data_IF_498133842350
#
_entry.id   IF_498133842350
#
_cell.length_a   1.000
_cell.length_b   1.000
_cell.length_c   1.000
_cell.angle_alpha   90.00
_cell.angle_beta   90.00
_cell.angle_gamma   90.00
#
_symmetry.space_group_name_H-M   'P 1'
#
loop_
_entity.id
_entity.type
_entity.pdbx_description
1 polymer ?
#
# COMPACT_ATOMS: atom_id res chain seq x y z
N UNK A 1 16.59 -47.35 -69.41
CA UNK A 1 16.51 -46.04 -68.19
C UNK A 1 15.26 -45.37 -68.81
N UNK A 2 13.74 -45.53 -68.70
CA UNK A 2 12.33 -45.15 -68.77
C UNK A 2 12.09 -43.68 -67.68
N UNK A 3 12.73 -42.77 -67.99
CA UNK A 3 11.69 -41.61 -66.99
C UNK A 3 10.17 -41.72 -66.86
N UNK A 4 9.35 -42.29 -66.62
CA UNK A 4 8.13 -42.24 -66.23
C UNK A 4 7.87 -40.64 -65.74
N UNK A 5 7.39 -39.93 -66.89
CA UNK A 5 7.57 -38.52 -66.35
C UNK A 5 5.99 -38.28 -66.16
N UNK A 6 5.78 -37.58 -64.46
CA UNK A 6 4.16 -37.83 -63.86
C UNK A 6 3.21 -36.99 -64.95
N UNK A 7 1.81 -37.79 -64.67
CA UNK A 7 0.75 -36.82 -65.55
C UNK A 7 0.35 -35.44 -64.82
N UNK A 8 0.04 -34.60 -65.83
CA UNK A 8 -0.43 -33.17 -65.52
C UNK A 8 -1.50 -33.65 -64.47
N UNK A 9 -2.69 -34.39 -64.61
CA UNK A 9 -3.59 -34.27 -63.64
C UNK A 9 -3.02 -35.72 -62.29
N UNK A 10 -1.80 -36.15 -62.48
CA UNK A 10 -1.12 -36.71 -61.06
C UNK A 10 -0.72 -35.53 -60.24
N UNK A 11 0.22 -34.47 -60.73
CA UNK A 11 0.42 -33.44 -60.21
C UNK A 11 -0.56 -32.42 -59.60
N UNK A 12 -1.91 -32.13 -60.31
CA UNK A 12 -2.65 -31.98 -59.84
C UNK A 12 -3.75 -32.48 -58.28
N UNK A 13 -3.57 -33.59 -58.58
CA UNK A 13 -4.16 -34.17 -57.07
C UNK A 13 -3.15 -34.47 -56.21
N UNK A 14 -1.85 -34.42 -56.90
CA UNK A 14 -1.13 -34.67 -55.25
C UNK A 14 -1.08 -33.07 -54.30
N UNK A 15 -0.82 -31.79 -55.63
CA UNK A 15 -0.85 -30.66 -55.00
C UNK A 15 -1.95 -29.99 -54.55
N UNK A 16 -3.58 -30.76 -54.55
CA UNK A 16 -4.77 -30.02 -54.13
C UNK A 16 -4.76 -30.98 -52.44
N UNK A 17 -4.48 -32.13 -52.68
CA UNK A 17 -3.95 -32.92 -51.38
C UNK A 17 -3.32 -32.72 -50.08
N UNK A 18 -2.27 -31.51 -51.11
CA UNK A 18 -1.42 -31.53 -50.29
C UNK A 18 -1.77 -30.01 -49.38
N UNK A 19 -2.51 -29.17 -50.11
CA UNK A 19 -3.13 -27.82 -49.82
C UNK A 19 -3.97 -28.10 -48.95
N UNK A 20 -5.68 -29.50 -48.91
CA UNK A 20 -5.97 -29.74 -47.82
C UNK A 20 -5.43 -30.36 -46.45
N UNK A 21 -4.43 -31.16 -46.83
CA UNK A 21 -3.69 -31.52 -45.18
C UNK A 21 -2.47 -30.06 -44.62
N UNK A 22 -1.95 -29.22 -45.99
CA UNK A 22 -1.50 -28.05 -45.00
C UNK A 22 -3.12 -27.58 -44.25
N UNK A 23 -4.08 -26.99 -44.64
CA UNK A 23 -5.02 -26.42 -44.03
C UNK A 23 -5.59 -27.07 -42.86
N UNK A 24 -5.36 -27.91 -42.59
CA UNK A 24 -5.58 -29.41 -41.81
C UNK A 24 -4.75 -29.16 -40.81
N UNK A 25 -3.02 -28.62 -40.98
CA UNK A 25 -2.16 -28.62 -40.15
C UNK A 25 -1.92 -27.19 -39.56
N UNK A 26 -2.40 -25.99 -40.27
CA UNK A 26 -2.25 -25.04 -39.28
C UNK A 26 -2.75 -24.81 -38.00
N UNK A 27 -1.97 -24.85 -37.26
CA UNK A 27 -2.31 -24.61 -35.49
C UNK A 27 -3.34 -23.01 -35.67
N UNK A 28 -3.96 -23.62 -35.20
CA UNK A 28 -5.04 -22.17 -34.24
C UNK A 28 -3.86 -21.68 -33.33
N UNK A 29 -3.34 -20.74 -33.74
CA UNK A 29 -1.79 -20.46 -33.10
C UNK A 29 -2.42 -19.36 -31.92
N UNK A 30 -3.73 -18.71 -31.75
CA UNK A 30 -4.47 -17.76 -30.52
C UNK A 30 -4.03 -18.19 -29.58
N UNK A 31 -3.98 -19.79 -29.20
CA UNK A 31 -3.89 -19.89 -27.78
C UNK A 31 -2.87 -19.60 -27.04
N UNK A 32 -1.60 -19.10 -27.36
CA UNK A 32 0.19 -19.41 -27.39
C UNK A 32 -0.02 -17.65 -26.90
N UNK A 33 -1.05 -17.01 -27.98
CA UNK A 33 -0.29 -15.06 -27.85
C UNK A 33 -1.24 -14.80 -26.24
N UNK A 34 -2.53 -15.91 -26.31
CA UNK A 34 -2.59 -14.89 -24.95
C UNK A 34 -2.57 -15.93 -23.58
N UNK A 35 -1.83 -16.92 -23.46
CA UNK A 35 -1.23 -17.81 -22.09
C UNK A 35 0.01 -16.73 -22.13
N UNK A 36 0.98 -15.90 -23.13
CA UNK A 36 1.63 -15.27 -22.90
C UNK A 36 1.84 -14.03 -22.28
N UNK A 37 0.61 -12.92 -22.65
CA UNK A 37 0.36 -11.95 -21.96
C UNK A 37 -0.72 -11.85 -20.58
N UNK A 38 -1.14 -13.12 -20.15
CA UNK A 38 -1.97 -13.42 -19.10
C UNK A 38 -0.92 -14.06 -17.85
N UNK A 39 -0.10 -14.42 -18.38
CA UNK A 39 1.27 -14.84 -17.48
C UNK A 39 2.31 -13.86 -17.51
N UNK A 40 2.69 -12.92 -18.45
CA UNK A 40 3.24 -11.81 -18.26
C UNK A 40 2.44 -10.84 -17.42
N UNK A 41 1.26 -10.73 -17.35
CA UNK A 41 0.87 -10.00 -16.43
C UNK A 41 0.28 -10.51 -14.91
N UNK A 42 0.19 -11.85 -14.73
CA UNK A 42 0.70 -12.25 -13.53
C UNK A 42 2.14 -12.54 -12.70
N UNK A 43 3.12 -12.54 -13.53
CA UNK A 43 4.65 -12.37 -12.86
C UNK A 43 4.76 -10.53 -12.62
N UNK A 44 4.32 -9.69 -13.45
CA UNK A 44 4.03 -8.56 -13.45
C UNK A 44 3.18 -8.30 -11.68
N UNK A 45 2.40 -8.69 -11.52
CA UNK A 45 1.48 -8.73 -10.67
C UNK A 45 2.43 -8.86 -9.35
N UNK A 46 2.96 -10.47 -8.98
CA UNK A 46 3.72 -10.99 -8.55
C UNK A 46 4.76 -10.04 -7.55
N UNK A 47 5.69 -9.85 -8.79
CA UNK A 47 6.33 -8.48 -8.77
C UNK A 47 6.22 -7.23 -8.13
N UNK A 48 5.34 -6.60 -8.09
CA UNK A 48 4.51 -5.52 -7.53
C UNK A 48 3.88 -5.85 -5.79
N UNK A 49 3.11 -6.97 -5.79
CA UNK A 49 3.41 -7.36 -4.68
C UNK A 49 4.90 -7.35 -3.53
N UNK A 50 5.33 -7.93 -4.41
CA UNK A 50 7.11 -7.88 -3.49
C UNK A 50 7.55 -6.70 -3.63
N UNK A 51 7.47 -5.93 -4.13
CA UNK A 51 8.13 -4.59 -4.30
C UNK A 51 7.24 -3.79 -3.10
N UNK A 52 5.83 -3.81 -2.91
CA UNK A 52 5.15 -3.44 -2.19
C UNK A 52 5.25 -3.87 -0.88
N UNK A 53 5.78 -5.00 -0.09
CA UNK A 53 6.32 -5.78 1.06
C UNK A 53 7.51 -4.75 1.06
N UNK A 54 8.40 -4.98 0.36
CA UNK A 54 10.00 -4.45 0.33
C UNK A 54 9.77 -2.69 0.68
N UNK A 55 8.94 -2.05 -0.20
CA UNK A 55 8.29 -0.90 0.82
C UNK A 55 7.74 -0.81 1.67
N UNK A 56 6.96 -1.16 2.18
CA UNK A 56 6.56 -1.45 3.45
C UNK A 56 7.14 -1.10 4.51
N UNK A 57 8.88 -2.47 4.42
CA UNK A 57 9.69 -2.25 5.03
C UNK A 57 10.39 -1.37 5.55
N UNK A 58 11.07 -1.00 4.08
CA UNK A 58 12.10 0.41 4.26
C UNK A 58 11.65 1.46 4.44
N UNK A 59 10.30 1.80 3.96
CA UNK A 59 9.70 3.31 4.33
C UNK A 59 9.44 2.98 5.97
N UNK A 60 8.85 1.80 6.43
CA UNK A 60 8.06 1.08 7.84
C UNK A 60 7.17 2.18 7.91
N UNK A 61 6.33 1.89 6.48
CA UNK A 61 4.83 2.68 6.42
C UNK A 61 3.92 1.75 5.69
N UNK A 62 2.98 1.18 5.87
CA UNK A 62 1.81 0.40 5.58
C UNK A 62 1.70 0.76 3.84
N UNK A 63 1.74 -0.22 3.44
CA UNK A 63 1.85 0.02 1.86
C UNK A 63 1.30 -1.03 1.50
N UNK A 64 0.04 -0.51 0.33
CA UNK A 64 -1.40 -1.89 -0.17
C UNK A 64 -1.54 -1.79 -1.58
N UNK A 65 -1.73 -2.70 -2.36
CA UNK A 65 -1.85 -2.99 -3.40
C UNK A 65 -3.21 -2.98 -3.06
N UNK A 66 -3.68 -2.20 -4.36
CA UNK A 66 -5.48 -2.22 -4.36
C UNK A 66 -6.27 -2.35 -5.87
N UNK A 67 -6.95 -3.35 -5.65
CA UNK A 67 -7.48 -3.66 -6.87
C UNK A 67 -9.13 -3.85 -6.84
N UNK A 68 -9.43 -2.81 -8.02
CA UNK A 68 -11.12 -1.69 -7.72
C UNK A 68 -11.66 -3.05 -7.77
N UNK A 69 -12.62 -3.16 -6.74
CA UNK A 69 -13.92 -4.03 -6.29
C UNK A 69 -15.36 -3.30 -6.07
N UNK A 70 -16.23 -3.41 -6.80
CA UNK A 70 -17.54 -3.04 -6.34
C UNK A 70 -18.06 -4.27 -6.32
N UNK A 71 -19.33 -4.13 -5.03
CA UNK A 71 -20.31 -5.16 -4.78
C UNK A 71 -21.11 -6.34 -5.77
N UNK A 72 -21.12 -4.99 -7.66
CA UNK A 72 -21.09 -6.17 -8.64
C UNK A 72 -20.24 -6.33 -9.45
N UNK A 73 -18.96 -5.82 -9.00
CA UNK A 73 -17.91 -6.56 -10.06
C UNK A 73 -16.39 -6.70 -9.23
N UNK A 74 -16.10 -8.01 -9.18
CA UNK A 74 -15.14 -8.64 -8.82
C UNK A 74 -13.68 -8.43 -9.02
N UNK A 75 -13.49 -7.62 -10.57
CA UNK A 75 -12.13 -8.10 -11.36
C UNK A 75 -12.28 -6.24 -11.85
N UNK A 76 -11.00 -6.19 -12.19
CA UNK A 76 -10.35 -4.68 -12.90
C UNK A 76 -9.05 -4.83 -13.89
N UNK A 77 -8.97 -4.21 -14.44
CA UNK A 77 -7.68 -3.99 -15.77
C UNK A 77 -6.60 -3.27 -14.85
N UNK A 78 -7.00 -2.16 -13.72
CA UNK A 78 -6.24 -1.59 -13.32
C UNK A 78 -5.87 -1.95 -11.73
N UNK A 79 -4.62 -1.62 -10.93
CA UNK A 79 -4.12 -1.67 -10.17
C UNK A 79 -3.11 -0.70 -9.04
N UNK A 80 -3.68 -0.26 -8.32
CA UNK A 80 -2.93 0.81 -7.61
C UNK A 80 -1.98 0.72 -6.50
N UNK A 81 -1.02 1.24 -6.53
CA UNK A 81 -0.45 1.22 -4.63
C UNK A 81 -0.69 2.54 -3.67
N UNK A 82 -1.02 1.97 -2.49
CA UNK A 82 -1.76 3.27 -2.04
C UNK A 82 -0.34 3.05 -0.65
N UNK A 83 0.28 4.05 -0.02
CA UNK A 83 1.48 4.49 0.84
C UNK A 83 0.59 5.38 2.20
N UNK A 84 0.96 4.87 3.15
CA UNK A 84 0.52 5.59 4.13
C UNK A 84 0.22 4.98 5.16
N UNK A 85 0.38 6.10 6.64
CA UNK A 85 0.10 5.49 8.28
C UNK A 85 -1.30 5.70 8.20
N UNK A 86 -2.09 6.96 7.76
CA UNK A 86 -3.38 6.80 7.77
C UNK A 86 -3.78 7.89 6.47
N UNK A 87 -4.86 7.92 5.73
CA UNK A 87 -5.72 8.21 4.46
C UNK A 87 -4.44 8.08 3.30
N UNK A 88 -4.17 6.65 2.91
CA UNK A 88 -3.01 6.63 2.25
C UNK A 88 -3.64 7.17 0.88
N UNK A 89 -2.35 7.73 -0.14
CA UNK A 89 -2.67 8.10 -1.18
C UNK A 89 -2.01 7.53 -2.17
N UNK A 90 -2.67 7.60 -2.93
CA UNK A 90 -3.28 6.47 -4.08
C UNK A 90 -2.34 6.88 -5.01
N UNK A 91 -1.16 6.15 -5.18
CA UNK A 91 -0.30 6.16 -6.48
C UNK A 91 -0.74 5.23 -7.75
N UNK A 92 -1.20 5.67 -9.14
CA UNK A 92 -1.91 4.94 -9.77
C UNK A 92 -0.29 4.26 -10.05
N UNK A 93 0.17 2.95 -9.88
CA UNK A 93 1.38 2.26 -9.91
C UNK A 93 0.94 1.40 -11.26
N UNK A 94 -0.39 0.88 -11.67
CA UNK A 94 -0.26 -0.10 -12.91
C UNK A 94 -1.42 0.34 -13.54
N UNK A 95 -1.73 0.38 -14.77
CA UNK A 95 -2.83 -0.07 -15.70
C UNK A 95 -2.01 -1.21 -16.71
N UNK A 96 -3.46 -2.04 -17.00
CA UNK A 96 -2.87 -2.95 -18.10
C UNK A 96 -3.69 -1.86 -19.10
N UNK A 97 -2.57 -1.77 -19.75
CA UNK A 97 -3.03 -0.83 -21.16
C UNK A 97 -3.05 -1.92 -22.43
N UNK A 98 -4.13 -2.75 -22.45
CA UNK A 98 -4.36 -3.26 -23.70
C UNK A 98 -5.15 -2.69 -24.94
N UNK A 99 -4.53 -3.38 -26.18
CA UNK A 99 -6.15 -3.31 -26.89
C UNK A 99 -7.03 -3.96 -26.67
N UNK A 100 -7.95 -4.14 -26.23
CA UNK A 100 -9.23 -5.06 -26.38
C UNK A 100 -9.52 -5.91 -24.98
N UNK A 101 -8.68 -5.26 -23.87
CA UNK A 101 -9.36 -5.61 -22.44
C UNK A 101 -9.29 -7.27 -22.54
N UNK A 102 -8.13 -7.83 -22.89
CA UNK A 102 -8.25 -9.38 -22.99
C UNK A 102 -7.77 -9.75 -21.21
N UNK A 103 -6.64 -9.08 -20.73
CA UNK A 103 -6.16 -9.38 -19.01
C UNK A 103 -7.05 -8.73 -17.94
N UNK A 104 -7.30 -9.36 -16.71
CA UNK A 104 -8.01 -8.78 -16.02
C UNK A 104 -7.60 -9.18 -14.46
N UNK A 105 -7.77 -8.75 -13.76
CA UNK A 105 -7.36 -9.48 -12.03
C UNK A 105 -8.76 -9.16 -11.63
N UNK A 106 -8.99 -10.91 -10.95
CA UNK A 106 -10.26 -11.22 -10.58
C UNK A 106 -9.92 -11.38 -9.00
N UNK A 107 -10.85 -11.03 -7.94
CA UNK A 107 -10.58 -11.01 -6.39
C UNK A 107 -11.74 -11.68 -5.67
N UNK A 108 -12.69 -11.99 -6.83
CA UNK A 108 -13.74 -13.17 -6.06
C UNK A 108 -13.25 -14.41 -5.78
N UNK A 109 -14.50 -15.24 -5.05
CA UNK A 109 -14.44 -16.30 -4.97
C UNK A 109 -14.72 -17.39 -6.09
N UNK A 110 -14.00 -18.58 -5.38
CA UNK A 110 -14.28 -19.71 -6.80
C UNK A 110 -14.26 -20.99 -5.87
N UNK A 111 -15.30 -22.05 -6.51
CA UNK A 111 -15.41 -23.51 -5.79
C UNK A 111 -14.35 -24.71 -5.69
N UNK A 112 -13.92 -24.70 -4.70
CA UNK A 112 -12.72 -26.06 -5.05
C UNK A 112 -11.95 -26.02 -3.35
N UNK A 113 -11.57 -24.17 -2.92
CA UNK A 113 -10.96 -23.96 -1.94
C UNK A 113 -12.12 -23.41 -0.81
N UNK A 114 -11.43 -23.80 0.31
CA UNK A 114 -12.07 -23.21 1.49
C UNK A 114 -12.18 -21.63 1.64
N UNK A 115 -13.16 -20.78 1.61
CA UNK A 115 -12.39 -18.96 1.80
C UNK A 115 -13.40 -19.40 3.28
N UNK A 116 -12.48 -18.08 4.15
CA UNK A 116 -12.35 -17.82 5.04
C UNK A 116 -11.89 -16.30 5.44
N UNK A 117 -11.87 -15.98 6.64
CA UNK A 117 -11.70 -14.57 6.91
C UNK A 117 -10.16 -15.17 6.97
N UNK A 118 -8.91 -13.95 6.38
CA UNK A 118 -7.80 -14.16 5.96
C UNK A 118 -7.10 -14.28 7.68
N UNK A 119 -6.32 -14.74 7.73
CA UNK A 119 -5.07 -15.01 9.46
C UNK A 119 -4.21 -14.25 9.53
N UNK A 120 -4.24 -13.41 10.39
CA UNK A 120 -3.31 -12.67 10.75
C UNK A 120 -2.33 -12.20 11.08
N UNK A 121 -1.25 -12.67 11.04
CA UNK A 121 0.33 -12.79 11.67
C UNK A 121 1.34 -11.73 12.00
N UNK A 122 2.20 -12.17 13.11
CA UNK A 122 2.55 -11.37 13.79
C UNK A 122 1.72 -10.20 14.70
N UNK A 123 2.52 -9.48 15.54
CA UNK A 123 1.83 -8.41 16.20
C UNK A 123 1.11 -6.96 15.33
N UNK A 124 2.39 -6.50 14.70
CA UNK A 124 1.58 -5.26 13.83
C UNK A 124 0.51 -5.75 12.83
N UNK A 125 0.50 -6.80 12.24
CA UNK A 125 -0.74 -7.09 11.50
C UNK A 125 -2.12 -7.24 12.43
N UNK A 126 -1.73 -7.86 13.41
CA UNK A 126 -3.23 -7.89 14.52
C UNK A 126 -3.59 -6.35 15.08
N UNK A 127 -2.50 -5.38 14.97
CA UNK A 127 -2.73 -4.08 15.50
C UNK A 127 -3.23 -2.88 14.72
N UNK A 128 -2.94 -3.30 13.56
CA UNK A 128 -3.18 -2.88 12.36
C UNK A 128 -4.88 -3.00 11.85
N UNK A 129 -5.45 -1.58 11.98
CA UNK A 129 -7.05 -2.06 12.08
C UNK A 129 -7.13 -1.56 10.39
N UNK A 130 -7.39 -1.97 9.26
CA UNK A 130 -7.84 -1.60 7.54
C UNK A 130 -9.02 -0.22 8.08
N UNK A 131 -10.24 -0.65 9.01
CA UNK A 131 -11.01 0.41 8.66
C UNK A 131 -10.75 2.00 9.82
N UNK A 132 -9.84 1.88 9.78
CA UNK A 132 -9.49 3.44 10.65
C UNK A 132 -8.38 3.58 9.56
N UNK A 133 -7.73 2.78 8.80
CA UNK A 133 -6.30 3.47 7.61
C UNK A 133 -6.91 4.39 7.11
N UNK A 134 -8.29 4.76 6.19
CA UNK A 134 -8.80 5.36 5.76
C UNK A 134 -10.07 5.61 6.37
N UNK A 135 -10.51 7.28 6.44
CA UNK A 135 -12.16 7.56 6.62
C UNK A 135 -12.87 7.41 5.54
N UNK A 136 -12.97 7.03 4.22
CA UNK A 136 -13.49 6.77 3.35
C UNK A 136 -13.47 5.34 3.05
N UNK A 137 -14.54 4.61 2.92
CA UNK A 137 -13.93 2.76 2.50
C UNK A 137 -13.49 3.39 0.50
N UNK A 138 -12.44 2.34 0.50
CA UNK A 138 -11.84 2.63 -0.50
C UNK A 138 -12.48 1.25 -1.04
N UNK A 139 -13.35 0.99 -2.51
CA UNK A 139 -13.98 0.39 -2.93
C UNK A 139 -13.10 -0.46 -4.40
N UNK A 140 -11.97 -1.63 -3.67
CA UNK A 140 -10.89 -2.33 -3.66
C UNK A 140 -10.96 -3.39 -2.83
N UNK A 141 -10.73 -4.79 -3.28
CA UNK A 141 -10.02 -5.63 -2.82
C UNK A 141 -8.26 -4.71 -2.55
N UNK A 142 -7.81 -5.10 -1.20
CA UNK A 142 -7.35 -4.45 -0.64
C UNK A 142 -6.04 -5.38 0.08
N UNK A 143 -4.77 -5.26 -0.35
CA UNK A 143 -4.13 -6.54 0.14
C UNK A 143 -2.66 -5.16 0.60
N UNK A 144 -2.95 -5.17 2.01
CA UNK A 144 -2.01 -4.33 2.79
C UNK A 144 -0.94 -5.17 3.41
N UNK A 145 0.72 -4.32 3.31
CA UNK A 145 1.69 -4.67 3.74
C UNK A 145 2.11 -3.99 4.97
N UNK A 146 2.08 -4.98 6.10
CA UNK A 146 2.25 -3.93 7.52
C UNK A 146 3.92 -3.84 6.99
N UNK A 147 5.05 -2.83 8.16
CA UNK A 147 6.07 -2.75 8.40
C UNK A 147 6.80 -3.57 8.64
N UNK A 148 6.42 -4.96 9.20
CA UNK A 148 7.08 -6.14 9.48
C UNK A 148 7.06 -6.88 8.70
N UNK A 149 6.24 -6.50 6.93
CA UNK A 149 6.03 -7.57 6.09
C UNK A 149 5.14 -8.36 5.92
N UNK A 150 3.88 -8.45 7.44
CA UNK A 150 2.76 -8.89 6.86
C UNK A 150 1.45 -8.63 6.17
N UNK A 151 0.69 -8.99 5.66
CA UNK A 151 -0.42 -8.67 5.70
C UNK A 151 -2.09 -8.81 5.79
N UNK A 152 -2.37 -8.19 5.77
CA UNK A 152 -3.63 -7.24 6.26
C UNK A 152 -4.58 -7.08 4.79
N UNK A 153 -5.75 -8.18 4.86
CA UNK A 153 -6.62 -8.16 3.48
C UNK A 153 -7.97 -8.01 4.31
N UNK A 154 -8.98 -7.20 3.27
CA UNK A 154 -10.65 -7.24 3.07
C UNK A 154 -10.92 -7.73 2.90
N UNK A 155 -10.34 -9.40 2.00
CA UNK A 155 -10.56 -9.84 1.11
C UNK A 155 -10.49 -11.23 2.26
N UNK A 156 -11.32 -12.12 1.68
CA UNK A 156 -11.30 -13.50 2.11
C UNK A 156 -9.75 -14.68 1.89
N UNK A 157 -9.56 -15.52 2.37
CA UNK A 157 -8.18 -16.17 1.80
C UNK A 157 -8.71 -17.59 1.63
N UNK A 158 -8.46 -18.21 0.58
CA UNK A 158 -8.30 -19.90 0.57
C UNK A 158 -7.16 -20.82 0.71
N UNK A 159 -7.94 -21.57 1.87
CA UNK A 159 -7.13 -22.49 2.13
C UNK A 159 -5.77 -21.31 3.47
N UNK A 160 -6.30 -20.56 3.71
CA UNK A 160 -5.30 -19.90 4.30
C UNK A 160 -3.96 -18.98 3.64
N UNK A 161 -4.55 -18.69 2.27
CA UNK A 161 -3.77 -17.77 1.37
C UNK A 161 -4.55 -16.62 0.81
N UNK A 162 -4.20 -15.87 0.92
CA UNK A 162 -4.91 -14.61 -0.12
C UNK A 162 -4.73 -15.05 -1.64
N UNK A 163 -5.67 -14.86 -2.43
CA UNK A 163 -5.63 -15.21 -3.94
C UNK A 163 -6.03 -14.34 -4.41
N UNK A 164 -5.41 -14.45 -5.70
CA UNK A 164 -6.01 -12.97 -7.02
C UNK A 164 -5.77 -14.07 -8.22
N UNK A 165 -7.18 -13.96 -9.23
CA UNK A 165 -6.57 -14.62 -10.53
C UNK A 165 -6.44 -13.56 -11.30
N UNK A 166 -5.08 -13.94 -12.15
CA UNK A 166 -5.26 -13.43 -13.57
C UNK A 166 -6.08 -14.34 -14.88
N UNK A 167 -6.95 -13.35 -15.82
CA UNK A 167 -7.34 -14.87 -16.51
C UNK A 167 -7.79 -13.58 -17.62
N UNK A 168 -7.90 -14.34 -19.00
CA UNK A 168 -8.63 -13.52 -20.19
C UNK A 168 -9.79 -14.38 -20.30
N UNK A 169 -11.14 -14.01 -20.67
CA UNK A 169 -12.33 -14.01 -20.87
C UNK A 169 -12.73 -14.00 -19.83
N UNK A 170 -12.74 -13.52 -18.59
CA UNK A 170 -13.09 -13.69 -17.45
C UNK A 170 -14.74 -14.07 -17.39
N UNK A 171 -15.46 -14.68 -16.80
CA UNK A 171 -17.37 -14.81 -16.47
C UNK A 171 -17.11 -14.93 -14.90
N UNK A 172 -18.07 -14.37 -14.66
CA UNK A 172 -17.95 -14.42 -12.74
C UNK A 172 -19.24 -13.67 -12.87
N UNK A 173 -20.31 -14.74 -11.80
CA UNK A 173 -21.76 -14.80 -11.03
C UNK A 173 -21.29 -13.93 -9.99
N UNK A 174 -21.30 -12.24 -9.98
CA UNK A 174 -20.97 -11.21 -8.83
C UNK A 174 -19.60 -11.44 -8.49
N UNK A 175 -19.58 -11.85 -7.02
CA UNK A 175 -18.36 -12.39 -6.55
C UNK A 175 -17.78 -13.68 -7.05
N UNK A 176 -18.28 -14.53 -7.37
CA UNK A 176 -18.26 -16.21 -7.64
C UNK A 176 -17.63 -16.35 -9.10
N UNK A 177 -16.26 -17.12 -9.22
CA UNK A 177 -15.80 -17.24 -10.68
C UNK A 177 -16.54 -18.45 -11.18
N UNK A 178 -16.68 -18.53 -12.79
CA UNK A 178 -17.84 -19.18 -13.57
C UNK A 178 -17.08 -19.56 -14.42
N UNK A 179 -16.49 -19.25 -15.10
CA UNK A 179 -14.92 -19.33 -16.37
C UNK A 179 -13.99 -18.47 -16.63
N UNK A 180 -12.82 -18.85 -16.74
CA UNK A 180 -11.13 -18.27 -16.78
C UNK A 180 -10.80 -18.81 -18.07
N UNK A 181 -10.31 -18.04 -18.94
CA UNK A 181 -9.33 -18.14 -20.08
C UNK A 181 -8.15 -17.90 -19.38
N UNK A 182 -6.68 -19.08 -20.15
CA UNK A 182 -5.55 -18.93 -19.91
C UNK A 182 -5.11 -18.51 -18.49
N UNK A 183 -5.73 -19.08 -17.07
CA UNK A 183 -5.91 -18.81 -15.93
C UNK A 183 -4.82 -18.77 -15.08
N UNK A 184 -3.81 -17.66 -14.32
CA UNK A 184 -2.73 -17.75 -13.21
C UNK A 184 -3.45 -17.39 -12.25
N UNK A 185 -2.94 -18.00 -11.35
CA UNK A 185 -3.74 -17.84 -9.38
C UNK A 185 -2.31 -17.40 -9.02
N UNK A 186 -2.57 -15.82 -8.88
CA UNK A 186 -1.31 -15.33 -7.80
C UNK A 186 -1.81 -15.36 -6.50
N UNK A 187 -0.67 -16.19 -5.77
CA UNK A 187 -0.93 -16.48 -4.27
C UNK A 187 0.01 -15.10 -2.86
N UNK A 188 -0.86 -15.07 -2.09
CA UNK A 188 -0.06 -14.12 -0.96
C UNK A 188 -0.21 -14.88 0.35
N UNK A 189 0.62 -15.20 1.22
CA UNK A 189 0.94 -15.93 2.68
C UNK A 189 0.65 -14.74 3.31
N UNK A 190 -0.25 -15.22 4.78
CA UNK A 190 -0.27 -14.32 5.84
C UNK A 190 1.21 -13.33 5.75
N UNK A 191 2.32 -14.42 5.91
CA UNK A 191 3.66 -13.55 6.33
C UNK A 191 4.14 -12.55 5.13
N UNK A 192 3.35 -12.37 3.75
CA UNK A 192 3.53 -11.63 2.91
C UNK A 192 4.16 -12.08 1.54
N UNK A 193 4.82 -13.69 1.54
CA UNK A 193 4.83 -13.96 0.61
C UNK A 193 4.36 -14.18 -0.95
N UNK A 194 4.51 -13.87 -1.69
CA UNK A 194 3.77 -13.90 -2.91
C UNK A 194 4.18 -15.05 -4.08
N UNK A 195 3.46 -16.22 -4.26
CA UNK A 195 4.06 -17.32 -5.63
C UNK A 195 2.63 -17.20 -6.61
N UNK A 196 3.25 -18.13 -7.60
CA UNK A 196 2.11 -17.59 -8.86
C UNK A 196 2.27 -19.21 -9.36
N UNK A 197 0.76 -19.61 -9.48
CA UNK A 197 0.65 -20.98 -9.91
C UNK A 197 -0.10 -21.13 -11.24
N UNK A 198 0.42 -21.80 -11.85
CA UNK A 198 -0.55 -22.10 -13.55
C UNK A 198 -2.37 -22.82 -13.20
N UNK A 199 -3.07 -21.95 -13.85
CA UNK A 199 -4.56 -22.22 -13.65
C UNK A 199 -5.18 -22.08 -12.41
N UNK A 200 -6.26 -22.48 -12.39
CA UNK A 200 -7.08 -21.75 -10.75
C UNK A 200 -7.04 -22.68 -9.96
N UNK A 201 -6.28 -22.15 -9.06
CA UNK A 201 -6.15 -22.85 -7.48
C UNK A 201 -7.36 -24.12 -6.86
N UNK A 202 -7.12 -25.21 -6.96
CA UNK A 202 -8.62 -26.13 -6.85
C UNK A 202 -9.74 -26.11 -7.42
N UNK A 203 -9.72 -25.36 -8.72
CA UNK A 203 -10.65 -25.20 -9.57
C UNK A 203 -11.12 -26.23 -11.12
N UNK A 204 -10.66 -27.10 -10.42
CA UNK A 204 -10.87 -28.39 -11.28
C UNK A 204 -12.12 -28.81 -12.64
N UNK A 205 -13.10 -27.42 -12.29
CA UNK A 205 -14.00 -27.87 -13.08
C UNK A 205 -14.59 -25.84 -13.25
N UNK A 206 -13.58 -25.00 -13.60
CA UNK A 206 -13.62 -24.03 -14.15
C UNK A 206 -13.57 -23.94 -15.45
N UNK A 207 -14.86 -23.46 -16.39
CA UNK A 207 -15.03 -23.94 -17.49
C UNK A 207 -13.87 -22.87 -18.53
N UNK A 208 -12.96 -23.76 -19.74
CA UNK A 208 -12.56 -22.07 -20.87
C UNK A 208 -13.33 -21.59 -20.73
N UNK A 209 -13.55 -20.22 -21.15
CA UNK A 209 -14.65 -19.01 -21.86
C UNK A 209 -14.23 -19.18 -23.11
N UNK A 210 -15.57 -19.32 -23.87
CA UNK A 210 -15.90 -19.51 -25.45
C UNK A 210 -14.95 -18.21 -26.36
N UNK A 211 -15.22 -17.01 -25.45
CA UNK A 211 -14.71 -15.48 -25.69
C UNK A 211 -13.47 -15.23 -25.19
N UNK A 212 -12.31 -14.97 -26.06
CA UNK A 212 -11.33 -14.08 -25.63
C UNK A 212 -11.37 -12.82 -24.87
N UNK A 213 -12.30 -12.15 -25.17
CA UNK A 213 -12.51 -10.58 -24.55
C UNK A 213 -13.11 -10.72 -22.92
N UNK A 214 -12.21 -9.84 -21.93
CA UNK A 214 -13.05 -10.12 -20.42
C UNK A 214 -13.97 -8.71 -20.66
N UNK A 215 -14.90 -8.48 -19.78
CA UNK A 215 -15.99 -7.25 -19.53
C UNK A 215 -15.38 -6.18 -19.17
N UNK A 216 -15.41 -4.98 -19.23
CA UNK A 216 -15.00 -3.79 -18.75
C UNK A 216 -15.38 -3.87 -17.25
N UNK A 217 -13.75 -3.62 -16.61
CA UNK A 217 -13.73 -4.25 -15.15
C UNK A 217 -13.85 -3.00 -14.27
N UNK A 218 -14.70 -2.74 -12.99
CA UNK A 218 -13.89 -2.12 -12.16
C UNK A 218 -13.26 -1.38 -12.53
N UNK A 219 -13.46 0.09 -11.96
CA UNK A 219 -12.29 1.09 -12.14
C UNK A 219 -12.90 2.18 -10.79
N UNK A 220 -11.55 2.56 -9.91
CA UNK A 220 -12.13 3.73 -8.82
C UNK A 220 -11.46 5.10 -9.25
N UNK A 221 -11.80 6.25 -9.04
CA UNK A 221 -11.63 7.49 -9.13
C UNK A 221 -10.43 7.56 -7.85
N UNK A 222 -8.91 7.20 -8.18
CA UNK A 222 -8.15 7.81 -6.99
C UNK A 222 -8.63 9.14 -6.54
N UNK A 223 -8.91 9.46 -5.12
CA UNK A 223 -8.87 10.62 -4.78
C UNK A 223 -7.62 11.47 -4.99
N UNK A 224 -7.76 12.41 -5.99
CA UNK A 224 -6.29 13.29 -6.85
C UNK A 224 -5.61 13.86 -5.43
N UNK A 225 -4.90 13.82 -5.26
CA UNK A 225 -3.99 14.78 -4.20
C UNK A 225 -4.51 15.84 -4.01
N UNK A 226 -5.01 15.71 -2.41
CA UNK A 226 -5.94 16.55 -2.01
C UNK A 226 -5.04 18.02 -1.63
N UNK A 227 -5.74 19.34 -2.06
CA UNK A 227 -4.39 20.43 -1.64
C UNK A 227 -3.87 19.61 -0.05
N UNK A 228 -2.66 19.87 0.16
CA UNK A 228 -2.32 19.62 1.45
C UNK A 228 -2.44 20.89 2.23
N UNK A 229 -3.40 19.72 3.39
CA UNK A 229 -3.51 21.10 4.83
C UNK A 229 -2.75 21.22 5.69
N UNK A 230 -2.49 22.31 6.44
CA UNK A 230 -1.63 22.35 7.56
C UNK A 230 -2.14 21.61 8.78
N UNK A 231 -1.85 20.78 9.29
CA UNK A 231 -1.77 19.79 10.95
C UNK A 231 -2.45 20.60 11.31
N UNK A 232 -3.23 20.49 12.09
CA UNK A 232 -4.02 21.08 13.64
C UNK A 232 -4.12 20.29 14.76
N UNK A 233 -3.67 21.19 15.60
CA UNK A 233 -3.20 21.16 16.84
C UNK A 233 -3.93 20.34 17.78
N UNK A 234 -3.75 19.72 18.09
CA UNK A 234 -4.45 18.27 19.47
C UNK A 234 -3.86 18.91 20.70
N UNK A 235 -3.01 18.97 21.32
CA UNK A 235 -2.22 18.91 22.54
C UNK A 235 -1.22 19.76 22.31
N UNK A 236 -0.46 20.49 23.48
CA UNK A 236 0.69 20.40 24.03
C UNK A 236 1.12 19.94 25.70
N UNK A 237 1.96 19.18 26.05
CA UNK A 237 2.35 18.86 27.25
C UNK A 237 3.47 18.56 27.52
N UNK A 238 3.79 19.20 28.44
CA UNK A 238 5.17 19.08 29.55
C UNK A 238 4.81 18.21 30.63
N UNK A 239 6.03 17.38 30.72
CA UNK A 239 5.95 16.07 31.88
C UNK A 239 7.59 16.37 32.64
N UNK A 240 7.31 16.44 34.02
CA UNK A 240 6.42 16.19 34.91
C UNK A 240 5.15 17.48 34.57
N UNK A 241 4.03 16.51 34.91
CA UNK A 241 2.77 17.42 34.52
C UNK A 241 2.78 18.33 35.67
N UNK A 242 2.98 19.81 35.53
CA UNK A 242 2.94 20.56 37.11
C UNK A 242 1.58 20.93 37.07
N UNK A 243 0.40 20.43 36.80
CA UNK A 243 -0.68 19.72 37.53
C UNK A 243 -0.60 19.57 39.00
N UNK A 244 0.77 18.69 39.26
CA UNK A 244 0.74 18.16 40.46
C UNK A 244 0.45 19.13 41.48
N UNK A 245 -0.52 19.30 42.57
CA UNK A 245 -0.54 20.27 43.94
C UNK A 245 0.26 20.58 44.46
N UNK A 246 1.43 20.34 44.59
CA UNK A 246 2.54 21.01 45.04
C UNK A 246 3.58 21.63 44.65
N UNK A 247 3.49 21.99 43.22
CA UNK A 247 4.34 22.94 42.92
C UNK A 247 3.32 23.86 42.61
N UNK A 248 2.63 25.17 43.16
CA UNK A 248 2.43 25.71 42.48
C UNK A 248 3.22 26.94 41.76
N UNK A 249 4.16 26.72 41.39
CA UNK A 249 4.75 27.92 40.42
C UNK A 249 5.69 27.32 39.33
N UNK A 250 5.51 26.21 38.45
CA UNK A 250 6.10 25.99 37.21
C UNK A 250 7.57 26.11 37.53
N UNK A 251 8.12 25.24 38.53
CA UNK A 251 9.51 25.66 38.81
C UNK A 251 10.05 24.12 38.56
N UNK A 252 11.27 23.72 37.68
CA UNK A 252 11.56 22.74 37.38
C UNK A 252 13.13 23.08 37.85
N UNK A 253 14.01 22.15 38.68
CA UNK A 253 14.99 21.74 39.57
C UNK A 253 16.14 21.99 37.87
N UNK A 254 17.09 22.20 38.63
CA UNK A 254 18.08 21.91 37.30
C UNK A 254 19.18 21.19 36.52
N UNK A 255 18.51 19.97 37.76
CA UNK A 255 19.20 18.68 37.00
C UNK A 255 18.25 18.17 36.60
N UNK A 256 16.70 18.80 36.39
CA UNK A 256 15.66 17.23 36.24
C UNK A 256 15.37 17.75 34.52
N UNK A 257 14.87 16.86 34.07
CA UNK A 257 14.36 16.55 32.66
C UNK A 257 12.87 17.07 32.72
N UNK A 258 12.65 17.95 31.22
CA UNK A 258 11.30 18.25 31.19
C UNK A 258 11.11 17.39 29.71
N UNK A 259 10.20 16.34 29.90
CA UNK A 259 9.32 15.84 28.66
C UNK A 259 8.61 16.57 27.82
N UNK A 260 8.98 17.02 26.61
CA UNK A 260 7.67 17.88 25.81
C UNK A 260 6.97 16.83 24.91
N UNK A 261 5.74 17.22 24.66
CA UNK A 261 5.28 16.28 23.89
C UNK A 261 4.03 17.43 23.48
N UNK A 262 4.06 17.16 21.81
CA UNK A 262 2.96 18.05 20.84
C UNK A 262 2.39 16.86 20.34
N UNK A 263 0.89 16.81 19.90
CA UNK A 263 -0.58 16.02 18.96
C UNK A 263 -0.44 16.89 17.96
N UNK A 264 -0.76 16.38 17.11
CA UNK A 264 -1.51 16.86 16.12
C UNK A 264 -2.48 16.08 15.49
N UNK A 265 -3.22 16.91 14.32
CA UNK A 265 -4.47 15.51 13.47
C UNK A 265 -3.91 16.22 12.42
N UNK A 266 -3.40 15.34 11.05
CA UNK A 266 -3.40 15.16 9.70
C UNK A 266 -4.61 15.16 8.98
N UNK A 267 -5.30 16.13 8.14
CA UNK A 267 -6.56 15.25 7.49
C UNK A 267 -6.15 14.95 5.86
N UNK A 268 -4.93 15.13 5.58
CA UNK A 268 -4.40 14.42 4.33
C UNK A 268 -3.51 13.26 4.99
N UNK A 269 -3.19 12.38 6.23
CA UNK A 269 -2.84 11.54 6.44
C UNK A 269 -1.12 11.48 6.36
N UNK A 270 -0.67 12.84 5.88
CA UNK A 270 0.69 13.30 5.93
C UNK A 270 1.56 13.26 7.22
N UNK A 271 2.66 12.66 7.18
CA UNK A 271 3.19 12.81 8.63
C UNK A 271 4.11 14.16 9.15
N UNK A 272 3.73 15.13 10.07
CA UNK A 272 4.43 16.20 10.34
C UNK A 272 5.83 15.95 10.69
N UNK A 273 6.37 17.21 10.66
CA UNK A 273 7.57 17.18 11.61
C UNK A 273 7.20 18.02 12.14
N UNK A 274 8.14 18.81 13.66
CA UNK A 274 8.17 18.83 14.48
C UNK A 274 9.58 19.75 14.98
N UNK A 275 9.44 20.93 15.56
CA UNK A 275 10.90 21.38 15.99
C UNK A 275 10.71 21.69 17.07
N UNK A 276 11.38 21.63 18.48
CA UNK A 276 11.63 22.44 19.83
C UNK A 276 12.59 23.42 19.61
N UNK A 277 12.38 24.25 19.99
CA UNK A 277 13.01 25.69 20.75
C UNK A 277 12.98 26.75 21.83
N UNK A 278 14.01 27.09 22.21
CA UNK A 278 14.21 28.33 23.22
C UNK A 278 13.95 29.82 22.26
N UNK A 279 12.60 30.35 23.25
CA UNK A 279 12.42 31.62 22.19
C UNK A 279 13.10 32.57 22.98
N UNK A 280 12.89 32.64 24.33
CA UNK A 280 13.00 33.68 24.98
C UNK A 280 13.98 33.06 26.20
N UNK A 281 14.68 33.70 27.02
CA UNK A 281 14.89 33.66 28.43
C UNK A 281 15.13 35.06 29.07
N UNK A 282 14.67 35.12 30.46
CA UNK A 282 14.99 36.08 31.49
C UNK A 282 15.64 35.20 32.47
N UNK A 283 16.33 36.30 32.86
CA UNK A 283 17.62 35.18 34.28
C UNK A 283 16.36 36.40 35.54
N UNK A 284 17.25 35.61 36.82
CA UNK A 284 16.32 35.90 38.17
C UNK A 284 16.50 37.78 37.94
N UNK A 285 17.01 38.48 37.15
CA UNK A 285 17.18 39.84 37.82
C UNK A 285 15.82 40.38 36.68
N UNK A 286 15.54 39.51 35.29
CA UNK A 286 14.37 40.36 34.88
C UNK A 286 15.03 40.28 33.15
N UNK A 287 16.44 40.22 33.31
CA UNK A 287 16.91 40.91 32.11
C UNK A 287 16.86 39.42 30.74
N UNK A 288 16.65 40.33 29.82
CA UNK A 288 16.38 39.15 28.46
C UNK A 288 17.90 39.05 28.34
N UNK A 289 18.31 37.45 28.05
CA UNK A 289 19.82 36.73 27.05
C UNK A 289 19.27 36.78 25.90
N UNK A 290 20.10 37.24 25.15
CA UNK A 290 20.11 37.35 24.22
C UNK A 290 20.76 35.74 22.79
N UNK A 291 21.70 35.29 23.87
CA UNK A 291 22.16 33.98 23.24
C UNK A 291 21.92 32.80 23.59
N UNK A 292 20.70 32.35 22.75
CA UNK A 292 20.31 30.93 22.75
C UNK A 292 20.83 29.70 23.02
N UNK A 293 21.80 29.98 22.32
CA UNK A 293 23.23 28.48 22.16
C UNK A 293 23.48 28.81 23.64
N UNK A 294 24.00 29.53 24.08
CA UNK A 294 24.85 29.47 25.50
C UNK A 294 23.20 29.81 27.05
N UNK A 295 21.88 30.49 26.65
CA UNK A 295 21.31 30.37 27.83
C UNK A 295 19.68 29.19 27.58
N UNK A 296 19.95 28.81 25.73
CA UNK A 296 18.18 28.40 25.94
C UNK A 296 18.01 26.60 26.08
N UNK A 297 19.19 26.28 27.11
CA UNK A 297 19.22 25.28 27.08
C UNK A 297 19.14 23.99 26.10
N UNK A 298 19.18 22.42 26.39
CA UNK A 298 19.44 21.69 25.38
C UNK A 298 18.66 20.96 25.11
N UNK A 299 18.18 20.30 23.98
CA UNK A 299 16.73 19.15 23.85
C UNK A 299 17.47 18.29 23.27
N UNK A 300 16.35 17.23 23.45
CA UNK A 300 17.21 15.80 23.22
C UNK A 300 16.98 15.32 21.32
N UNK A 301 16.28 16.55 20.84
CA UNK A 301 16.30 16.24 19.25
C UNK A 301 16.89 17.74 18.76
N UNK A 302 17.81 16.95 17.53
CA UNK A 302 18.51 18.10 16.98
C UNK A 302 17.21 18.39 15.49
N UNK A 303 17.12 19.74 15.35
CA UNK A 303 16.18 19.96 14.13
C UNK A 303 14.91 19.74 14.06
N UNK A 304 14.32 19.98 13.06
CA UNK A 304 12.94 18.91 12.53
C UNK A 304 13.24 17.44 12.54
N UNK A 305 12.53 17.20 13.01
CA UNK A 305 11.39 15.18 13.43
C UNK A 305 10.65 15.09 13.25
N UNK A 306 10.86 14.11 12.19
CA UNK A 306 9.48 13.39 12.15
C UNK A 306 8.16 13.51 13.51
N UNK A 307 7.22 13.38 13.20
CA UNK A 307 6.41 13.23 14.18
C UNK A 307 6.17 11.30 13.77
N UNK A 308 5.67 11.00 14.68
CA UNK A 308 5.45 8.85 15.21
C UNK A 308 3.27 9.47 15.14
N UNK A 309 3.03 8.08 14.12
CA UNK A 309 1.55 8.08 14.37
C UNK A 309 1.06 7.28 15.45
N UNK A 310 0.55 7.26 16.46
CA UNK A 310 -0.26 6.66 17.75
C UNK A 310 -1.59 6.43 17.71
N UNK A 311 -1.60 5.26 17.19
CA UNK A 311 -3.24 4.84 16.54
C UNK A 311 -4.08 4.19 17.71
N UNK A 312 -3.64 4.06 19.12
CA UNK A 312 -4.46 4.20 19.60
C UNK A 312 -5.35 5.57 20.09
N UNK A 313 -4.82 6.90 20.03
CA UNK A 313 -5.50 8.07 19.91
C UNK A 313 -5.92 8.64 18.64
N UNK A 314 -5.21 7.98 17.86
CA UNK A 314 -5.87 8.28 16.13
C UNK A 314 -5.13 9.87 15.98
N UNK A 315 -3.59 10.37 16.67
CA UNK A 315 -2.70 11.42 16.69
C UNK A 315 -1.82 11.47 16.11
N UNK A 316 -0.99 11.72 15.12
CA UNK A 316 0.82 12.09 15.54
C UNK A 316 1.08 12.68 16.81
N UNK A 317 2.14 12.20 17.15
CA UNK A 317 2.95 12.92 18.69
C UNK A 317 4.42 13.04 17.98
N UNK A 318 4.96 14.16 18.45
CA UNK A 318 6.34 14.40 18.45
C UNK A 318 6.70 14.50 20.29
N UNK A 319 7.34 14.17 20.38
CA UNK A 319 8.68 13.97 21.87
C UNK A 319 9.81 14.69 21.73
N UNK A 320 10.00 14.76 22.65
CA UNK A 320 11.28 15.79 23.06
C UNK A 320 11.70 15.68 24.47
N UNK A 321 12.96 15.92 24.93
CA UNK A 321 13.56 16.18 26.29
C UNK A 321 14.21 17.33 26.36
N UNK A 322 13.88 18.37 26.99
CA UNK A 322 14.33 19.68 27.54
C UNK A 322 15.43 19.47 28.75
N UNK A 323 16.50 20.14 28.62
CA UNK A 323 17.02 20.20 30.38
C UNK A 323 17.47 22.06 29.93
N UNK A 324 17.57 22.75 31.13
CA UNK A 324 17.88 23.99 31.35
C UNK A 324 19.31 24.35 30.78
N UNK A 325 20.08 25.59 30.89
CA UNK A 325 21.29 25.82 30.09
C UNK A 325 22.07 25.62 31.30
N UNK A 326 23.17 25.36 30.98
CA UNK A 326 24.53 24.85 32.62
C UNK A 326 25.14 25.86 32.76
N UNK A 327 24.43 27.00 32.13
CA UNK A 327 25.07 28.38 32.66
C UNK A 327 24.24 29.05 33.12
N UNK A 328 22.72 28.83 33.40
CA UNK A 328 21.87 29.13 33.73
C UNK A 328 22.11 29.00 35.98
N UNK A 329 22.79 29.95 36.51
CA UNK A 329 22.54 29.92 37.98
C UNK A 329 21.33 29.56 38.56
N UNK A 330 20.22 29.60 37.81
CA UNK A 330 18.45 29.06 38.92
C UNK A 330 17.89 30.10 38.58
N UNK A 331 16.43 30.31 38.69
CA UNK A 331 15.71 31.65 38.80
C UNK A 331 15.17 32.15 37.34
N UNK A 332 15.78 31.41 35.80
CA UNK A 332 15.51 32.04 34.95
C UNK A 332 14.32 31.41 34.16
N UNK A 333 13.60 32.64 33.45
CA UNK A 333 12.41 31.91 33.00
C UNK A 333 12.34 31.31 31.50
N UNK A 334 12.05 30.16 31.15
CA UNK A 334 12.26 30.17 29.91
C UNK A 334 10.75 29.79 28.97
N UNK A 335 10.64 30.85 28.01
CA UNK A 335 9.99 30.46 26.51
C UNK A 335 10.13 29.48 25.47
N UNK A 336 9.70 28.03 25.59
CA UNK A 336 9.98 27.18 25.11
C UNK A 336 8.52 27.14 23.66
N UNK A 337 9.39 27.09 22.35
CA UNK A 337 8.30 26.89 21.04
C UNK A 337 8.38 25.96 20.38
N UNK A 338 6.74 25.34 20.14
CA UNK A 338 7.18 23.84 18.89
C UNK A 338 6.58 24.57 17.65
N UNK A 339 7.30 24.56 16.51
CA UNK A 339 7.11 24.74 15.28
C UNK A 339 6.48 23.09 15.08
N UNK A 340 5.49 23.08 14.57
CA UNK A 340 4.77 21.73 13.56
C UNK A 340 4.92 22.46 12.02
N UNK A 341 4.99 21.50 11.13
CA UNK A 341 4.98 21.71 9.70
C UNK A 341 4.93 20.24 8.90
N UNK A 342 4.82 20.33 7.55
CA UNK A 342 4.61 19.48 6.94
C UNK A 342 5.94 19.74 5.61
N UNK A 343 6.67 18.73 5.64
CA UNK A 343 7.61 19.03 4.69
C UNK A 343 7.58 19.17 3.23
N UNK A 344 7.59 20.78 2.25
CA UNK A 344 7.17 19.76 1.23
C UNK A 344 7.66 19.16 0.30
N UNK A 345 6.94 18.04 -0.51
CA UNK A 345 7.63 17.00 -1.33
C UNK A 345 9.21 17.30 -1.63
N UNK A 346 9.66 16.81 -1.91
CA UNK A 346 11.09 17.14 -2.01
C UNK A 346 11.37 17.39 -3.94
N UNK A 347 12.03 18.93 -3.97
CA UNK A 347 11.88 19.62 -5.20
C UNK A 347 13.02 18.93 -5.84
N UNK A 348 13.17 17.38 -6.44
CA UNK A 348 13.84 16.98 -6.98
C UNK A 348 14.18 17.04 -8.12
#
# INVERSE_FOLDING_TARGET
MQKRAYSLLEIVVVMSMMILLLALVVPRNSSNEDTLTTKGSAEELVARLRRARQNAITKAIPTAIAIPNTPALSFSDTVYQLEGEVEPDPSLVWRISQKDYETVFFTGEWAGPNWEVGPRMGTSARLFDLSKWSSKPIPAALFVFTPAGDVVSNMRAADGEYRILVANGLNASGKTLVAAGSPWTVSITPSGESNLQQGVYKGASILTPSSSSSPLGATFNAPGAETNQAPSLVSVKALPDFTNPKSSNRELDRDSLLTLEVRVTDANGDPPYFEWYCNEVKDADGNTQTDMDLWGGRFSNDGECRMEWDPEQGNWVGRASWVPAKADPGGSLYKLKCKVGIRPPFAS
#
